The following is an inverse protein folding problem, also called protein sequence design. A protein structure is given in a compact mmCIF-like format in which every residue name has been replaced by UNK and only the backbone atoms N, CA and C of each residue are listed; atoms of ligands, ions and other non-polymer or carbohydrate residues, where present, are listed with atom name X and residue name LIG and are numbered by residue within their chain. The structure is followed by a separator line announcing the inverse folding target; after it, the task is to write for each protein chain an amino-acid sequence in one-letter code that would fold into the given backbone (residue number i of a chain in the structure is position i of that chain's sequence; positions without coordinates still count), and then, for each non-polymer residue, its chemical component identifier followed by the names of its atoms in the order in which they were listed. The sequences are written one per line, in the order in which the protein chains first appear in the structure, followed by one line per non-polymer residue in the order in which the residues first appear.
data_IF_669138956280
#
_entry.id   IF_669138956280
#
_cell.length_a   1.000
_cell.length_b   1.000
_cell.length_c   1.000
_cell.angle_alpha   90.00
_cell.angle_beta   90.00
_cell.angle_gamma   90.00
#
_symmetry.space_group_name_H-M   'P 1'
#
loop_
_entity.id
_entity.type
_entity.pdbx_description
1 polymer ?
#
# COMPACT_ATOMS: atom_id res chain seq x y z
N UNK A 1 -27.30 8.21 3.14
CA UNK A 1 -26.65 6.83 2.22
C UNK A 1 -26.49 5.75 3.65
N UNK A 2 -27.05 4.94 2.97
CA UNK A 2 -27.54 3.70 4.05
C UNK A 2 -26.14 3.39 4.25
N UNK A 3 -25.44 2.67 5.48
CA UNK A 3 -24.53 2.52 6.11
C UNK A 3 -23.95 0.99 5.01
N UNK A 4 -25.30 0.40 4.67
CA UNK A 4 -24.61 -1.03 3.77
C UNK A 4 -24.06 -0.37 2.64
N UNK A 5 -23.97 0.67 2.04
CA UNK A 5 -23.94 1.51 0.80
C UNK A 5 -22.55 2.09 1.32
N UNK A 6 -21.99 2.16 2.06
CA UNK A 6 -20.08 2.86 2.68
C UNK A 6 -19.68 1.42 3.19
N UNK A 7 -20.05 0.95 3.74
CA UNK A 7 -19.07 -0.56 3.97
C UNK A 7 -18.87 -0.87 2.50
N UNK A 8 -20.28 -1.00 1.46
CA UNK A 8 -19.61 -2.19 -0.17
C UNK A 8 -18.74 -0.93 -0.89
N UNK A 9 -18.77 -0.08 -0.63
CA UNK A 9 -18.16 1.14 -1.17
C UNK A 9 -16.75 1.28 -0.85
N UNK A 10 -16.28 1.16 0.39
CA UNK A 10 -15.33 1.28 1.30
C UNK A 10 -14.35 -0.42 1.00
N UNK A 11 -15.29 -1.44 0.79
CA UNK A 11 -14.37 -2.35 0.50
C UNK A 11 -13.90 -2.47 -0.88
N UNK A 12 -14.74 -2.14 -2.16
CA UNK A 12 -14.46 -1.68 -3.21
C UNK A 12 -13.59 -0.69 -3.62
N UNK A 13 -13.61 0.02 -2.98
CA UNK A 13 -12.19 1.01 -3.20
C UNK A 13 -10.73 0.69 -2.58
N UNK A 14 -10.68 -0.03 -1.58
CA UNK A 14 -9.78 -0.79 -0.72
C UNK A 14 -9.48 -2.13 -1.85
N UNK A 15 -9.89 -2.68 -2.58
CA UNK A 15 -10.11 -3.94 -3.38
C UNK A 15 -9.45 -3.17 -4.98
N UNK A 16 -9.89 -1.64 -5.26
CA UNK A 16 -9.73 -1.06 -6.36
C UNK A 16 -8.32 -0.83 -6.40
N UNK A 17 -7.67 -0.28 -5.25
CA UNK A 17 -6.44 0.39 -4.73
C UNK A 17 -4.98 -0.74 -4.55
N UNK A 18 -5.75 -2.09 -4.00
CA UNK A 18 -4.72 -2.67 -4.06
C UNK A 18 -4.62 -3.47 -5.20
N UNK A 19 -5.66 -3.88 -6.05
CA UNK A 19 -5.70 -4.50 -7.51
C UNK A 19 -4.99 -3.78 -8.35
N UNK A 20 -5.16 -2.60 -8.43
CA UNK A 20 -4.48 -1.55 -9.12
C UNK A 20 -3.31 -1.47 -8.64
N UNK A 21 -2.59 -1.54 -7.62
CA UNK A 21 -1.09 -1.32 -7.28
C UNK A 21 -0.59 -2.96 -7.88
N UNK A 22 -1.29 -4.12 -7.41
CA UNK A 22 -0.33 -5.55 -7.89
C UNK A 22 -0.49 -5.31 -9.20
N UNK A 23 -1.49 -4.97 -9.92
CA UNK A 23 -0.98 -4.46 -11.48
C UNK A 23 0.25 -3.79 -11.92
N UNK A 24 0.49 -3.12 -11.28
CA UNK A 24 1.70 -2.33 -11.20
C UNK A 24 2.24 -2.18 -10.86
N UNK A 25 3.33 -3.39 -9.91
CA UNK A 25 3.87 -4.35 -9.12
C UNK A 25 4.40 -5.51 -10.69
N UNK A 26 3.16 -5.73 -10.92
CA UNK A 26 3.52 -6.70 -12.14
C UNK A 26 3.67 -6.79 -13.27
N UNK A 27 3.30 -5.27 -13.90
CA UNK A 27 4.02 -4.56 -14.96
C UNK A 27 5.00 -3.85 -15.14
N UNK A 28 5.37 -3.11 -14.15
CA UNK A 28 6.83 -3.13 -14.40
C UNK A 28 7.77 -4.17 -13.96
N UNK A 29 7.62 -5.30 -13.35
CA UNK A 29 8.19 -6.49 -13.40
C UNK A 29 8.86 -7.27 -14.63
N UNK A 30 7.07 -6.98 -15.48
CA UNK A 30 7.37 -7.69 -16.63
C UNK A 30 8.18 -6.58 -17.81
N UNK A 31 8.31 -5.09 -17.41
CA UNK A 31 8.65 -4.24 -18.08
C UNK A 31 9.98 -4.41 -18.06
N UNK A 32 10.63 -4.75 -17.07
CA UNK A 32 12.24 -4.90 -16.54
C UNK A 32 12.39 -6.23 -17.35
N UNK A 33 11.53 -7.35 -17.64
CA UNK A 33 12.26 -8.33 -18.50
C UNK A 33 11.77 -8.34 -20.18
N UNK A 34 10.96 -7.60 -20.71
CA UNK A 34 10.59 -7.82 -22.03
C UNK A 34 10.38 -6.15 -23.00
N UNK A 35 11.33 -5.25 -21.84
CA UNK A 35 11.68 -4.27 -22.35
C UNK A 35 10.57 -3.46 -23.73
N UNK A 36 9.43 -3.86 -23.13
CA UNK A 36 8.05 -3.36 -23.96
C UNK A 36 7.26 -1.94 -23.20
N UNK A 37 7.46 -0.78 -24.30
CA UNK A 37 6.90 0.12 -23.72
C UNK A 37 5.54 0.26 -23.57
N UNK A 38 4.52 -0.12 -24.27
CA UNK A 38 3.14 -0.44 -23.62
C UNK A 38 3.03 -1.02 -22.11
N UNK A 39 3.85 -1.65 -22.03
CA UNK A 39 3.37 -2.11 -20.27
C UNK A 39 4.33 -0.88 -19.32
N UNK A 40 4.86 0.03 -19.71
CA UNK A 40 5.27 1.66 -18.74
C UNK A 40 4.18 2.56 -18.84
N UNK A 41 3.65 2.17 -20.02
CA UNK A 41 1.83 3.03 -19.95
C UNK A 41 1.16 2.66 -18.73
N UNK A 42 0.80 0.96 -19.13
CA UNK A 42 0.03 0.22 -18.40
C UNK A 42 0.07 0.30 -16.71
N UNK A 43 1.92 0.11 -16.35
CA UNK A 43 1.96 0.21 -14.95
C UNK A 43 1.46 2.05 -14.42
N UNK A 44 2.04 3.08 -15.58
CA UNK A 44 1.53 4.35 -14.58
C UNK A 44 0.20 4.81 -14.46
N UNK A 45 -1.15 3.80 -15.37
CA UNK A 45 -2.10 4.15 -15.12
C UNK A 45 -2.72 3.48 -14.41
N UNK A 46 -1.96 2.77 -13.71
CA UNK A 46 -2.30 1.17 -12.69
C UNK A 46 -2.19 2.07 -11.34
N UNK A 47 -0.92 2.96 -11.20
CA UNK A 47 -0.46 3.26 -10.26
C UNK A 47 -1.57 4.73 -9.91
N UNK A 48 -1.88 5.82 -11.03
CA UNK A 48 -3.09 6.71 -11.04
C UNK A 48 -4.11 6.19 -10.20
N UNK A 49 -4.99 4.81 -10.91
CA UNK A 49 -6.11 3.95 -10.33
C UNK A 49 -5.59 4.27 -9.00
N UNK A 50 -4.44 2.93 -8.77
CA UNK A 50 -4.20 3.02 -6.94
C UNK A 50 -4.81 4.15 -6.58
N UNK A 51 -3.98 5.22 -6.51
CA UNK A 51 -3.66 6.45 -5.94
C UNK A 51 -5.22 7.50 -5.74
N UNK A 52 -5.88 7.38 -6.85
CA UNK A 52 -7.55 8.04 -6.79
C UNK A 52 -7.93 7.47 -5.96
N UNK A 53 -8.37 6.08 -5.90
CA UNK A 53 -8.64 5.15 -5.08
C UNK A 53 -8.31 5.04 -3.40
N UNK A 54 -7.05 5.23 -3.25
CA UNK A 54 -6.52 5.27 -1.86
C UNK A 54 -6.71 7.25 -1.48
N UNK A 55 -6.67 8.16 -2.27
CA UNK A 55 -7.20 9.82 -2.24
C UNK A 55 -8.36 9.46 -1.63
N UNK A 56 -9.38 8.76 -2.04
CA UNK A 56 -10.86 8.87 -1.46
C UNK A 56 -11.29 7.94 -0.43
N UNK A 57 -10.24 6.84 -0.04
CA UNK A 57 -10.84 6.16 1.01
C UNK A 57 -10.21 7.12 2.18
N UNK A 58 -9.13 8.39 1.70
CA UNK A 58 -8.42 8.92 2.56
C UNK A 58 -9.58 9.95 2.76
N UNK A 59 -9.93 10.33 2.12
CA UNK A 59 -10.87 11.89 2.21
C UNK A 59 -12.66 11.32 2.84
N UNK A 60 -12.76 9.94 2.19
CA UNK A 60 -14.59 9.42 3.24
C UNK A 60 -14.02 9.11 4.67
N UNK A 61 -13.14 9.03 5.31
CA UNK A 61 -12.73 9.17 6.42
C UNK A 61 -11.67 9.92 7.20
N UNK A 62 -11.71 11.44 6.40
CA UNK A 62 -11.17 12.60 6.88
C UNK A 62 -9.92 12.66 6.92
N UNK A 63 -9.18 11.86 6.12
CA UNK A 63 -7.90 11.77 6.80
C UNK A 63 -7.20 11.62 8.13
N UNK A 64 -7.88 11.03 8.41
CA UNK A 64 -7.15 10.30 10.28
C UNK A 64 -6.16 10.36 9.92
N UNK A 65 -5.47 9.09 9.00
CA UNK A 65 -3.85 9.17 9.64
C UNK A 65 -3.16 10.34 9.45
N UNK A 66 -3.42 11.43 8.82
CA UNK A 66 -2.80 12.75 9.12
C UNK A 66 -2.97 13.80 10.15
N UNK A 67 -4.34 13.45 10.44
CA UNK A 67 -4.88 14.61 11.67
C UNK A 67 -4.53 14.74 12.70
N UNK A 68 -4.21 15.65 13.62
CA UNK A 68 -2.97 15.55 15.15
C UNK A 68 -4.05 14.89 15.92
N UNK A 69 -3.12 14.23 16.77
CA UNK A 69 -4.24 12.91 17.84
C UNK A 69 -4.64 13.60 19.01
N UNK A 70 -4.56 15.07 19.14
CA UNK A 70 -5.74 15.10 20.03
C UNK A 70 -7.21 15.75 19.23
N UNK A 71 -7.51 15.51 17.98
CA UNK A 71 -8.73 16.09 17.42
C UNK A 71 -9.68 14.68 17.12
N UNK A 72 -8.14 13.27 17.66
CA UNK A 72 -9.06 12.15 17.33
C UNK A 72 -9.57 11.76 18.44
N UNK A 73 -10.67 10.94 18.49
CA UNK A 73 -11.31 10.29 19.88
C UNK A 73 -10.44 9.10 20.49
N UNK A 74 -10.77 8.84 21.50
CA UNK A 74 -9.33 7.91 22.58
C UNK A 74 -9.36 6.49 21.47
N UNK A 75 -10.74 6.43 20.99
CA UNK A 75 -10.93 4.85 20.35
C UNK A 75 -10.13 5.00 18.96
N UNK A 76 -10.77 6.25 18.20
CA UNK A 76 -10.17 6.24 16.59
C UNK A 76 -8.31 6.31 16.64
N UNK A 77 -7.64 6.89 17.52
CA UNK A 77 -6.04 7.19 18.30
C UNK A 77 -5.98 5.41 18.51
N UNK A 78 -6.82 4.84 19.46
CA UNK A 78 -6.01 3.19 19.70
C UNK A 78 -6.12 2.31 18.49
N UNK A 79 -6.74 2.58 17.38
CA UNK A 79 -7.42 1.68 16.54
C UNK A 79 -5.96 2.17 15.45
N UNK A 80 -6.00 3.39 15.58
CA UNK A 80 -4.50 4.12 14.45
C UNK A 80 -3.72 3.34 15.19
N UNK A 81 -3.37 3.21 15.92
CA UNK A 81 -1.79 2.66 16.77
C UNK A 81 -2.05 1.94 16.68
N UNK A 82 -2.59 0.39 16.66
CA UNK A 82 -2.46 -0.47 16.32
C UNK A 82 -2.49 -1.18 15.36
N UNK A 83 -2.97 -0.22 14.09
CA UNK A 83 -2.73 -0.88 12.65
C UNK A 83 -0.71 -0.09 11.77
N UNK A 84 -0.87 1.02 12.49
CA UNK A 84 0.21 1.68 12.56
C UNK A 84 1.54 0.39 13.33
N UNK A 85 1.21 0.10 14.45
CA UNK A 85 2.33 -1.15 14.57
C UNK A 85 1.96 -1.88 13.85
N UNK A 86 0.93 -2.60 13.47
CA UNK A 86 1.23 -3.91 12.45
C UNK A 86 2.03 -3.41 11.31
N UNK A 87 1.41 -1.69 11.12
CA UNK A 87 2.37 -1.72 9.34
C UNK A 87 3.58 -1.64 10.09
N UNK A 88 4.36 -0.96 10.40
CA UNK A 88 5.60 -1.03 10.93
C UNK A 88 6.06 -2.56 11.09
N UNK A 89 5.66 -3.08 11.74
CA UNK A 89 6.20 -4.57 11.69
C UNK A 89 6.39 -5.67 10.32
N UNK A 90 5.37 -4.77 9.35
CA UNK A 90 5.48 -5.77 8.44
C UNK A 90 6.28 -5.08 7.37
N UNK A 91 6.50 -3.86 7.49
CA UNK A 91 7.49 -2.85 6.71
C UNK A 91 9.01 -3.02 7.55
N UNK A 92 8.90 -3.65 8.52
CA UNK A 92 10.62 -3.73 9.15
C UNK A 92 11.01 -5.28 8.55
N UNK A 93 9.64 -6.55 8.89
CA UNK A 93 10.03 -7.68 8.29
C UNK A 93 10.51 -7.88 7.29
N UNK A 94 9.67 -6.87 5.79
CA UNK A 94 9.86 -7.15 4.27
C UNK A 94 11.01 -6.43 4.23
N UNK A 95 11.48 -5.34 4.92
CA UNK A 95 12.78 -4.92 4.81
C UNK A 95 14.10 -5.89 4.87
N UNK A 96 14.05 -6.41 6.43
CA UNK A 96 14.42 -7.27 6.83
C UNK A 96 14.75 -8.43 5.41
N UNK A 97 13.96 -9.16 5.01
CA UNK A 97 13.94 -10.33 4.30
C UNK A 97 14.48 -10.06 3.06
N UNK A 98 13.81 -8.42 2.62
CA UNK A 98 14.38 -8.32 1.44
C UNK A 98 15.74 -7.61 1.39
N UNK A 99 16.40 -6.88 1.91
CA UNK A 99 17.49 -6.17 2.74
C UNK A 99 18.67 -7.38 2.63
N UNK A 100 18.19 -8.51 3.29
CA UNK A 100 18.83 -10.12 4.00
C UNK A 100 19.32 -10.64 2.03
N UNK A 101 17.83 -10.80 1.42
CA UNK A 101 18.21 -11.43 -0.07
C UNK A 101 19.22 -10.16 -0.73
N UNK A 102 19.36 -9.01 -1.08
CA UNK A 102 20.04 -8.56 -2.07
C UNK A 102 21.15 -8.58 -1.48
N UNK A 103 21.62 -8.29 0.28
CA UNK A 103 22.94 -8.18 0.26
C UNK A 103 23.63 -9.96 -0.60
N UNK A 104 22.79 -11.15 -0.43
CA UNK A 104 23.04 -12.10 -0.69
C UNK A 104 23.60 -12.16 -1.96
N UNK A 105 22.55 -11.42 -3.16
CA UNK A 105 22.37 -11.54 -4.02
C UNK A 105 23.80 -10.35 -4.67
N UNK A 106 23.79 -9.60 -4.22
CA UNK A 106 24.51 -7.97 -4.62
C UNK A 106 26.10 -9.00 -4.16
N UNK A 107 26.42 -9.78 -3.67
CA UNK A 107 27.59 -10.68 -2.74
C UNK A 107 28.49 -11.23 -3.50
N UNK A 108 26.91 -11.54 -4.93
CA UNK A 108 27.22 -12.80 -5.91
C UNK A 108 27.20 -12.36 -7.22
N UNK A 109 27.07 -10.93 -7.10
CA UNK A 109 26.84 -10.70 -9.00
C UNK A 109 27.32 -9.56 -9.36
N UNK A 110 28.11 -8.72 -9.25
CA UNK A 110 28.50 -7.60 -8.35
C UNK A 110 29.24 -7.43 -9.82
N UNK A 111 29.01 -6.32 -11.11
CA UNK A 111 29.41 -5.93 -12.00
C UNK A 111 29.09 -4.49 -12.65
N UNK A 112 29.30 -3.59 -13.08
CA UNK A 112 29.20 -2.27 -13.68
C UNK A 112 27.57 -2.03 -13.90
N UNK A 113 26.58 -1.85 -13.65
CA UNK A 113 25.20 -1.61 -13.77
C UNK A 113 24.45 -2.42 -13.76
N UNK A 114 24.58 -2.76 -11.92
CA UNK A 114 24.20 -3.77 -11.50
C UNK A 114 22.46 -3.64 -11.28
N UNK A 115 21.60 -4.50 -11.70
CA UNK A 115 20.39 -4.97 -12.19
C UNK A 115 19.77 -5.16 -10.56
N UNK A 116 21.10 -5.28 -9.67
CA UNK A 116 20.38 -5.65 -8.31
C UNK A 116 19.95 -4.35 -7.57
N UNK A 117 20.49 -3.04 -7.80
CA UNK A 117 20.28 -1.96 -7.00
C UNK A 117 19.35 -1.54 -7.72
N UNK A 118 18.91 -1.49 -8.76
CA UNK A 118 17.81 -1.10 -9.67
C UNK A 118 16.64 -2.28 -9.01
N UNK A 119 16.27 -3.39 -8.85
CA UNK A 119 15.79 -4.28 -8.36
C UNK A 119 15.23 -4.14 -6.80
N UNK A 120 16.60 -3.37 -5.66
CA UNK A 120 16.56 -3.08 -4.68
C UNK A 120 16.08 -1.69 -4.57
N UNK A 121 15.51 -0.77 -5.02
CA UNK A 121 15.15 0.33 -5.40
C UNK A 121 13.59 0.20 -5.45
N UNK A 122 13.19 -0.82 -6.62
CA UNK A 122 11.71 -0.90 -6.65
C UNK A 122 10.91 -1.56 -5.32
N UNK A 123 11.82 -2.80 -5.07
CA UNK A 123 11.40 -3.86 -3.55
C UNK A 123 11.04 -2.51 -2.84
N UNK A 124 12.18 -1.86 -2.22
CA UNK A 124 11.78 -0.23 -1.37
C UNK A 124 10.37 0.19 -1.54
N UNK A 125 10.39 0.71 -2.93
CA UNK A 125 9.35 1.21 -3.40
C UNK A 125 7.78 0.27 -3.04
N UNK A 126 7.90 -0.81 -3.54
CA UNK A 126 6.95 -1.23 -3.64
C UNK A 126 6.13 -1.88 -2.14
N UNK A 127 7.57 -2.16 -1.54
CA UNK A 127 7.05 -2.48 0.53
C UNK A 127 6.40 -1.44 0.70
N UNK A 128 7.28 0.61 0.60
CA UNK A 128 6.63 1.10 1.32
C UNK A 128 4.89 1.63 0.31
N UNK A 129 4.69 1.23 -0.48
CA UNK A 129 3.32 1.11 -1.46
C UNK A 129 2.31 0.21 -0.68
N UNK A 130 2.65 -0.53 0.00
CA UNK A 130 1.52 -2.02 0.33
C UNK A 130 1.60 -1.67 1.40
N UNK A 131 2.70 -0.98 2.34
CA UNK A 131 2.46 -1.25 3.70
C UNK A 131 2.22 -0.11 4.45
N UNK A 132 2.58 1.25 3.61
CA UNK A 132 1.63 2.72 3.70
C UNK A 132 0.40 2.89 3.88
N UNK A 133 -0.83 2.33 2.91
CA UNK A 133 -2.11 2.61 3.34
C UNK A 133 -2.64 1.71 4.78
N UNK A 134 -1.91 0.66 4.94
CA UNK A 134 -2.61 -0.02 5.79
C UNK A 134 -3.17 0.33 7.26
N UNK A 135 -2.80 1.72 7.82
CA UNK A 135 -3.20 2.04 9.20
C UNK A 135 -4.88 2.66 8.70
N UNK A 136 -4.64 3.44 7.63
CA UNK A 136 -6.25 4.01 7.38
C UNK A 136 -7.12 3.22 6.61
N UNK A 137 -6.41 1.81 5.86
CA UNK A 137 -7.26 0.62 4.79
C UNK A 137 -7.85 0.24 6.51
N UNK A 138 -7.13 -0.04 8.05
CA UNK A 138 -7.62 -0.66 8.61
C UNK A 138 -8.92 0.55 9.79
N UNK A 139 -8.14 1.50 10.08
CA UNK A 139 -9.09 2.42 10.19
C UNK A 139 -10.35 2.30 9.24
N UNK A 140 -10.16 2.42 8.27
CA UNK A 140 -11.38 2.51 7.46
C UNK A 140 -12.36 1.16 7.43
N UNK A 141 -11.28 0.02 7.52
CA UNK A 141 -12.81 -1.50 7.54
C UNK A 141 -13.07 -1.57 9.19
N UNK A 142 -12.49 -0.50 9.87
CA UNK A 142 -13.05 -1.07 11.69
C UNK A 142 -14.44 0.42 11.49
N UNK A 143 -14.36 1.76 11.26
CA UNK A 143 -15.27 2.72 11.28
C UNK A 143 -16.51 2.62 10.31
N UNK A 144 -16.41 1.60 9.39
CA UNK A 144 -17.05 1.26 8.07
C UNK A 144 -18.00 0.11 7.96
N UNK A 145 -17.62 -0.34 9.25
CA UNK A 145 -17.99 -2.06 9.07
C UNK A 145 -19.66 -2.00 9.39
N UNK A 146 -20.32 -2.74 8.88
CA UNK A 146 -22.02 -2.59 9.31
C UNK A 146 -21.89 -2.75 11.15
N UNK A 147 -22.79 -1.82 11.35
CA UNK A 147 -23.62 -1.69 13.11
C UNK A 147 -24.16 -3.07 12.77
N UNK A 148 -24.16 -3.88 13.38
CA UNK A 148 -24.69 -5.31 14.00
C UNK A 148 -25.57 -4.28 15.25
N UNK A 149 -25.66 -3.33 14.77
CA UNK A 149 -27.12 -3.43 15.96
C UNK A 149 -27.40 -3.99 16.71
N UNK A 150 -27.09 -4.61 17.96
CA UNK A 150 -28.46 -5.51 18.81
C UNK A 150 -28.99 -4.33 20.14
#
# INVERSE_FOLDING_TARGET
MNGIDRERKTKTLIAISFLAMLFFIVCTALQLTLSQWWLSTLSIASVIISMIAWAQIRAENGNADTIPEDLLDEYERSVLDTWRKRAMKAFALLNGIGGFGFMLTGQLLDGPGSTALVAAGYFMLFTFLIVYPLPMVGYAITFNRKEEDK
#
